data_IF_141559048566
#
_entry.id   IF_141559048566
#
_cell.length_a   1.000
_cell.length_b   1.000
_cell.length_c   1.000
_cell.angle_alpha   90.00
_cell.angle_beta   90.00
_cell.angle_gamma   90.00
#
_symmetry.space_group_name_H-M   'P 1'
#
loop_
_entity.id
_entity.type
_entity.pdbx_description
1 polymer ?
#
# COMPACT_ATOMS: atom_id res chain seq x y z
N UNK A 1 2.50 -8.60 38.91
CA UNK A 1 1.37 -7.25 38.63
C UNK A 1 1.64 -7.65 37.09
N UNK A 2 0.57 -7.77 36.25
CA UNK A 2 1.26 -7.99 34.86
C UNK A 2 0.46 -6.95 33.84
N UNK A 3 1.77 -6.27 33.29
CA UNK A 3 1.40 -4.63 32.78
C UNK A 3 0.39 -4.70 31.38
N UNK A 4 -0.82 -3.83 31.46
CA UNK A 4 -1.56 -3.42 30.47
C UNK A 4 -1.01 -3.69 28.94
N UNK A 5 -0.93 -4.65 28.33
CA UNK A 5 -0.75 -4.90 26.81
C UNK A 5 -1.49 -3.86 26.17
N UNK A 6 -1.12 -3.07 25.50
CA UNK A 6 -2.39 -1.64 25.29
C UNK A 6 -2.52 -2.40 23.39
N UNK A 7 -3.70 -2.93 23.17
CA UNK A 7 -4.37 -2.99 22.06
C UNK A 7 -4.50 -1.95 21.72
N UNK A 8 -4.00 -0.87 21.33
CA UNK A 8 -3.77 0.24 20.86
C UNK A 8 -3.76 0.44 18.95
N UNK A 9 -3.59 -0.90 18.48
CA UNK A 9 -3.30 -0.93 17.29
C UNK A 9 -4.52 -1.73 16.61
N UNK A 10 -5.53 -2.19 17.23
CA UNK A 10 -6.45 -3.15 16.35
C UNK A 10 -7.57 -1.97 16.16
N UNK A 11 -7.91 -1.97 14.74
CA UNK A 11 -9.00 -1.56 14.83
C UNK A 11 -10.10 -2.79 14.51
N UNK A 12 -11.22 -2.81 15.47
CA UNK A 12 -12.12 -3.86 15.42
C UNK A 12 -13.08 -3.06 14.39
N UNK A 13 -12.65 -3.63 13.25
CA UNK A 13 -13.86 -3.36 12.71
C UNK A 13 -15.12 -4.58 11.87
N UNK A 14 -16.02 -4.57 12.35
CA UNK A 14 -16.90 -5.61 11.90
C UNK A 14 -17.26 -5.56 9.94
N UNK A 15 -16.84 -5.82 9.14
CA UNK A 15 -17.12 -5.44 8.05
C UNK A 15 -16.98 -6.72 7.09
N UNK A 16 -17.68 -7.22 6.03
CA UNK A 16 -17.47 -8.37 4.99
C UNK A 16 -15.43 -8.97 4.92
N UNK A 17 -15.21 -7.30 4.63
CA UNK A 17 -13.79 -7.88 4.53
C UNK A 17 -12.86 -8.12 5.80
N UNK A 18 -12.89 -7.84 7.03
CA UNK A 18 -12.48 -8.34 7.92
C UNK A 18 -12.91 -9.40 8.28
N UNK A 19 -14.01 -9.88 8.14
CA UNK A 19 -14.21 -11.43 8.38
C UNK A 19 -13.76 -12.73 7.24
N UNK A 20 -13.17 -12.33 6.36
CA UNK A 20 -12.14 -12.98 5.19
C UNK A 20 -11.14 -13.60 6.16
N UNK A 21 -10.60 -14.83 5.37
CA UNK A 21 -9.28 -15.83 6.18
C UNK A 21 -8.16 -14.65 5.68
N UNK A 22 -7.17 -14.96 6.34
CA UNK A 22 -5.59 -14.08 6.48
C UNK A 22 -5.32 -14.44 4.96
N UNK A 23 -5.30 -16.09 5.05
CA UNK A 23 -4.49 -16.03 3.37
C UNK A 23 -5.33 -15.38 2.25
N UNK A 24 -6.53 -15.46 2.19
CA UNK A 24 -7.43 -14.94 0.87
C UNK A 24 -6.90 -13.43 0.78
N UNK A 25 -6.73 -12.44 2.56
CA UNK A 25 -6.26 -11.21 2.25
C UNK A 25 -4.80 -11.07 1.89
N UNK A 26 -3.84 -11.97 2.07
CA UNK A 26 -2.48 -12.04 1.71
C UNK A 26 -2.60 -12.03 0.16
N UNK A 27 -3.31 -13.17 -0.42
CA UNK A 27 -3.56 -13.70 -1.91
C UNK A 27 -3.57 -12.33 -2.59
N UNK A 28 -4.73 -11.27 -2.41
CA UNK A 28 -5.67 -10.97 -3.08
C UNK A 28 -4.16 -9.46 -2.64
N UNK A 29 -3.82 -9.42 -1.81
CA UNK A 29 -2.98 -8.35 -1.54
C UNK A 29 -1.54 -8.40 -2.71
N UNK A 30 -1.32 -9.79 -2.89
CA UNK A 30 -0.39 -10.03 -3.41
C UNK A 30 -0.13 -10.35 -5.31
N UNK A 31 -1.31 -10.62 -5.48
CA UNK A 31 -1.67 -10.37 -6.72
C UNK A 31 -2.03 -8.80 -7.00
N UNK A 32 -2.82 -7.97 -6.24
CA UNK A 32 -2.91 -6.72 -6.77
C UNK A 32 -1.30 -5.85 -6.98
N UNK A 33 -0.45 -5.92 -5.90
CA UNK A 33 0.79 -5.94 -5.77
C UNK A 33 1.49 -6.15 -7.07
N UNK A 34 1.33 -7.60 -7.69
CA UNK A 34 1.80 -7.68 -8.81
C UNK A 34 1.41 -6.83 -10.35
N UNK A 35 0.23 -7.33 -10.20
CA UNK A 35 -0.63 -5.73 -11.55
C UNK A 35 -0.12 -4.91 -11.10
N UNK A 36 0.38 -3.86 -10.42
CA UNK A 36 0.40 -2.72 -9.93
C UNK A 36 2.03 -3.22 -10.41
N UNK A 37 3.04 -3.57 -10.39
CA UNK A 37 4.09 -3.23 -10.65
C UNK A 37 4.47 -3.43 -12.16
N UNK A 38 3.55 -4.55 -12.66
CA UNK A 38 3.51 -5.31 -14.20
C UNK A 38 3.01 -4.00 -14.99
N UNK A 39 2.37 -3.16 -14.18
CA UNK A 39 1.34 -2.39 -15.07
C UNK A 39 2.71 -0.60 -15.63
N UNK A 40 2.49 -0.60 -17.32
CA UNK A 40 3.22 -0.04 -17.90
C UNK A 40 2.82 1.21 -17.69
N UNK A 41 3.85 2.06 -17.25
CA UNK A 41 3.93 3.95 -16.87
C UNK A 41 2.99 4.76 -17.38
N UNK A 42 2.82 4.37 -18.99
CA UNK A 42 2.44 5.00 -19.82
C UNK A 42 0.51 4.77 -19.53
N UNK A 43 0.39 3.38 -18.74
CA UNK A 43 -1.13 3.35 -19.31
C UNK A 43 -1.52 3.61 -17.78
N UNK A 44 -1.41 5.05 -17.73
CA UNK A 44 -1.93 6.15 -16.88
C UNK A 44 -3.69 5.78 -16.03
N UNK A 45 -4.47 5.25 -17.35
CA UNK A 45 -5.49 4.75 -16.78
C UNK A 45 -5.80 3.34 -15.73
N UNK A 46 -5.14 2.64 -15.91
CA UNK A 46 -5.22 1.22 -14.89
C UNK A 46 -4.30 1.99 -13.78
N UNK A 47 -3.75 3.02 -13.75
CA UNK A 47 -3.61 3.13 -12.50
C UNK A 47 -4.85 4.39 -11.36
N UNK A 48 -5.89 4.56 -12.47
CA UNK A 48 -7.08 4.75 -11.81
C UNK A 48 -7.83 3.52 -11.52
N UNK A 49 -7.95 2.79 -12.28
CA UNK A 49 -8.39 1.19 -11.78
C UNK A 49 -8.20 0.69 -10.66
N UNK A 50 -6.49 0.70 -10.62
CA UNK A 50 -5.82 0.47 -9.05
C UNK A 50 -6.48 1.08 -7.42
N UNK A 51 -6.24 2.11 -8.33
CA UNK A 51 -6.82 2.94 -6.98
C UNK A 51 -8.40 3.06 -6.98
N UNK A 52 -9.66 2.69 -7.80
CA UNK A 52 -10.89 2.47 -7.93
C UNK A 52 -10.98 1.19 -6.73
N UNK A 53 -10.28 0.38 -7.13
CA UNK A 53 -10.82 -1.11 -6.40
C UNK A 53 -9.87 -0.87 -4.96
N UNK A 54 -8.56 0.20 -4.58
CA UNK A 54 -8.77 0.56 -3.15
C UNK A 54 -9.13 0.93 -2.59
N UNK A 55 -10.20 1.93 -3.24
CA UNK A 55 -10.96 2.84 -2.46
C UNK A 55 -12.45 1.66 -2.25
N UNK A 56 -12.89 1.10 -3.10
CA UNK A 56 -14.46 0.14 -2.84
C UNK A 56 -14.24 -1.15 -1.92
N UNK A 57 -12.80 -1.21 -1.77
CA UNK A 57 -12.28 -2.02 -0.82
C UNK A 57 -12.13 -1.16 0.17
N UNK A 58 -11.59 -0.35 0.64
CA UNK A 58 -11.65 0.70 1.97
C UNK A 58 -13.09 0.99 2.44
N UNK A 59 -14.32 1.54 1.20
CA UNK A 59 -15.25 1.71 1.94
C UNK A 59 -15.88 0.69 2.14
N UNK A 60 -15.67 -0.32 1.70
CA UNK A 60 -16.67 -1.80 1.94
C UNK A 60 -15.92 -2.24 3.17
N UNK A 61 -14.68 -1.80 3.62
CA UNK A 61 -14.05 -2.23 4.77
C UNK A 61 -14.21 -1.45 6.39
N UNK A 62 -15.07 -0.41 5.81
CA UNK A 62 -15.41 1.02 7.17
C UNK A 62 -14.03 1.89 7.22
N UNK A 63 -13.50 2.01 6.58
CA UNK A 63 -11.42 2.30 7.12
C UNK A 63 -11.91 3.98 6.91
N UNK A 64 -11.77 4.90 8.31
CA UNK A 64 -11.92 6.02 7.85
C UNK A 64 -10.77 6.94 6.91
N UNK A 65 -10.79 7.27 6.51
CA UNK A 65 -9.75 8.39 5.15
C UNK A 65 -8.37 8.54 6.13
N UNK A 66 -8.47 9.22 7.17
CA UNK A 66 -7.79 9.61 7.92
C UNK A 66 -6.79 8.58 9.04
N UNK A 67 -7.20 7.89 9.04
CA UNK A 67 -6.38 6.70 9.38
C UNK A 67 -5.74 6.10 8.63
N UNK A 68 -6.05 5.66 7.36
CA UNK A 68 -5.28 5.49 6.12
C UNK A 68 -4.20 6.35 5.68
N UNK A 69 -4.07 7.76 6.02
CA UNK A 69 -3.86 8.38 5.30
C UNK A 69 -2.29 8.31 6.77
N UNK A 70 -2.45 8.67 7.88
CA UNK A 70 -1.40 8.31 8.83
C UNK A 70 -0.76 7.31 8.89
N UNK A 71 -1.49 6.49 8.10
CA UNK A 71 -0.34 4.99 8.30
C UNK A 71 0.54 5.02 7.21
N UNK A 72 0.23 5.91 5.60
CA UNK A 72 0.92 6.26 4.39
C UNK A 72 1.99 6.97 5.32
N UNK A 73 1.82 7.58 5.95
CA UNK A 73 2.45 8.84 6.37
C UNK A 73 3.98 7.93 6.82
N UNK A 74 3.77 6.46 7.15
CA UNK A 74 5.60 6.02 7.55
C UNK A 74 6.17 5.60 6.41
N UNK A 75 5.58 5.68 5.21
CA UNK A 75 6.38 5.49 4.13
C UNK A 75 7.00 6.57 3.38
N UNK A 76 6.80 8.00 3.76
CA UNK A 76 7.02 9.37 4.01
C UNK A 76 8.74 9.32 3.64
N UNK A 77 9.45 8.56 4.90
CA UNK A 77 10.72 8.58 4.34
C UNK A 77 11.52 7.77 3.25
N UNK A 78 11.14 6.93 2.70
CA UNK A 78 11.11 6.58 1.66
C UNK A 78 10.76 7.03 0.09
N UNK A 79 9.82 7.57 0.65
CA UNK A 79 9.33 8.51 -0.76
C UNK A 79 10.27 10.00 -0.70
N UNK A 80 10.58 10.24 0.05
CA UNK A 80 11.30 11.30 -0.26
C UNK A 80 13.26 10.57 -0.35
N UNK A 81 13.03 9.60 -0.18
CA UNK A 81 14.38 8.75 -0.47
C UNK A 81 14.64 8.95 -1.73
N UNK A 82 13.43 8.34 -2.92
CA UNK A 82 13.06 7.75 -3.94
C UNK A 82 12.98 9.45 -5.23
N UNK A 83 12.63 10.46 -4.33
CA UNK A 83 12.43 11.45 -5.03
C UNK A 83 14.09 12.25 -4.86
N UNK A 84 14.74 11.69 -4.35
CA UNK A 84 16.56 11.90 -4.39
C UNK A 84 17.08 11.04 -5.01
N UNK A 85 16.44 9.98 -5.83
CA UNK A 85 17.42 9.06 -6.40
C UNK A 85 17.77 9.62 -8.07
N UNK A 86 16.84 10.25 -8.34
CA UNK A 86 17.06 10.93 -9.64
C UNK A 86 18.49 11.72 -9.65
N UNK A 87 18.75 12.71 -8.55
CA UNK A 87 19.57 13.80 -8.03
C UNK A 87 20.57 13.40 -7.55
N UNK A 88 20.52 12.18 -6.55
CA UNK A 88 21.78 11.39 -5.81
C UNK A 88 22.36 9.89 -6.56
N UNK A 89 21.36 9.73 -7.39
CA UNK A 89 21.99 8.46 -7.99
C UNK A 89 23.08 8.54 -8.86
N UNK A 90 23.63 7.07 -8.82
CA UNK A 90 24.55 7.15 -10.09
C UNK A 90 24.35 7.15 -11.65
N UNK A 91 25.44 7.81 -12.02
CA UNK A 91 24.66 7.99 -13.60
C UNK A 91 24.50 6.69 -14.44
N UNK A 92 23.68 6.46 -15.40
CA UNK A 92 23.40 5.34 -15.85
C UNK A 92 24.43 4.86 -16.62
N UNK A 93 25.16 3.55 -16.46
CA UNK A 93 26.39 2.75 -16.88
C UNK A 93 25.88 2.34 -17.72
N UNK A 94 25.80 2.26 -19.15
CA UNK A 94 25.55 1.42 -20.41
C UNK A 94 27.22 0.85 -20.17
N UNK A 95 27.36 -0.60 -19.81
CA UNK A 95 28.20 -1.13 -20.33
C UNK A 95 28.25 -1.42 -22.04
N UNK A 96 28.82 -0.67 -22.43
CA UNK A 96 28.70 -1.20 -23.71
C UNK A 96 29.97 -1.84 -24.03
N UNK A 97 29.66 -3.08 -23.97
CA UNK A 97 30.65 -4.35 -24.60
C UNK A 97 30.51 -4.95 -25.97
#
# INVERSE_FOLDING_TARGET
MSGVHGHVLHYHGHSPVHRLPAAVKLTAALVFVLAVVSTPREAWWAFAIHLGILVSVMVVAGLPAGFVLRRCLVIAPFLIAALLLPFLGPEPNMAVG
#
